data_IF_856553684677
#
_entry.id   IF_856553684677
#
_cell.length_a   1.000
_cell.length_b   1.000
_cell.length_c   1.000
_cell.angle_alpha   90.00
_cell.angle_beta   90.00
_cell.angle_gamma   90.00
#
_symmetry.space_group_name_H-M   'P 1'
#
loop_
_entity.id
_entity.type
_entity.pdbx_description
1 polymer ?
#
# COMPACT_ATOMS: atom_id res chain seq x y z
N UNK A 1 -81.93 13.41 -5.34
CA UNK A 1 -80.74 13.15 -5.84
C UNK A 1 -79.71 12.86 -6.58
N UNK A 2 -78.97 14.33 -6.18
CA UNK A 2 -77.48 14.43 -6.47
C UNK A 2 -76.86 14.76 -7.93
N UNK A 3 -77.17 16.39 -8.22
CA UNK A 3 -76.29 17.12 -8.77
C UNK A 3 -74.45 16.35 -9.68
N UNK A 4 -74.62 17.11 -10.75
CA UNK A 4 -73.32 17.75 -10.95
C UNK A 4 -72.18 16.85 -11.96
N UNK A 5 -72.89 17.39 -13.25
CA UNK A 5 -71.39 17.47 -13.97
C UNK A 5 -69.45 18.15 -13.41
N UNK A 6 -69.02 17.35 -14.16
CA UNK A 6 -67.72 17.88 -14.01
C UNK A 6 -66.54 16.84 -14.95
N UNK A 7 -66.05 17.82 -15.76
CA UNK A 7 -64.54 17.36 -16.21
C UNK A 7 -63.57 17.46 -15.89
N UNK A 8 -63.24 16.08 -16.05
CA UNK A 8 -61.71 15.46 -14.93
C UNK A 8 -60.72 16.65 -15.72
N UNK A 9 -59.92 17.15 -14.37
CA UNK A 9 -59.01 18.15 -14.88
C UNK A 9 -57.80 16.88 -14.61
N UNK A 10 -56.83 17.32 -15.62
CA UNK A 10 -55.57 16.84 -16.12
C UNK A 10 -54.59 17.48 -14.90
N UNK A 11 -53.89 16.14 -14.08
CA UNK A 11 -52.14 16.36 -13.15
C UNK A 11 -51.35 15.89 -13.78
N UNK A 12 -50.45 16.33 -14.74
CA UNK A 12 -48.96 15.80 -14.83
C UNK A 12 -48.68 16.36 -13.45
N UNK A 13 -48.16 15.37 -13.44
CA UNK A 13 -47.50 14.89 -11.68
C UNK A 13 -45.93 13.93 -12.46
N UNK A 14 -45.21 14.92 -12.95
CA UNK A 14 -43.24 14.35 -13.10
C UNK A 14 -43.31 13.81 -11.74
N UNK A 15 -43.15 12.36 -11.32
CA UNK A 15 -42.29 12.01 -10.02
C UNK A 15 -41.11 11.24 -10.49
N UNK A 16 -40.14 13.17 -10.75
CA UNK A 16 -38.67 12.43 -10.01
C UNK A 16 -38.27 12.50 -9.21
N UNK A 17 -38.19 11.11 -8.86
CA UNK A 17 -37.63 10.64 -7.32
C UNK A 17 -36.22 10.77 -7.45
N UNK A 18 -35.82 12.27 -7.39
CA UNK A 18 -34.56 12.44 -6.77
C UNK A 18 -33.99 11.87 -5.69
N UNK A 19 -33.02 10.58 -6.45
CA UNK A 19 -32.53 10.11 -5.20
C UNK A 19 -31.46 11.03 -4.66
N UNK A 20 -31.46 11.88 -3.80
CA UNK A 20 -30.71 12.59 -3.21
C UNK A 20 -29.51 11.52 -3.24
N UNK A 21 -28.30 11.23 -3.89
CA UNK A 21 -26.86 10.74 -3.79
C UNK A 21 -26.48 11.81 -3.33
N UNK A 22 -25.68 10.94 -1.66
CA UNK A 22 -25.04 11.47 -0.80
C UNK A 22 -23.81 11.72 -1.79
N UNK A 23 -23.35 12.98 -1.22
CA UNK A 23 -22.21 13.60 -1.60
C UNK A 23 -21.02 12.23 -1.61
N UNK A 24 -20.46 11.53 -2.94
CA UNK A 24 -19.73 10.92 -3.10
C UNK A 24 -18.12 10.79 -2.00
N UNK A 25 -17.66 10.25 -0.96
CA UNK A 25 -17.21 10.49 -0.35
C UNK A 25 -15.86 10.35 -0.66
N UNK A 26 -14.98 11.21 -0.51
CA UNK A 26 -13.03 10.95 -1.15
C UNK A 26 -12.97 10.07 -0.96
N UNK A 27 -12.55 8.89 -2.20
CA UNK A 27 -12.20 7.44 -2.01
C UNK A 27 -10.41 7.86 -1.95
N UNK A 28 -10.43 6.53 -1.05
CA UNK A 28 -8.35 7.03 -0.31
C UNK A 28 -8.12 5.14 -0.33
N UNK A 29 -7.14 4.91 -1.12
CA UNK A 29 -5.93 4.16 -1.36
C UNK A 29 -4.78 4.15 -0.58
N UNK A 30 -4.64 3.32 0.42
CA UNK A 30 -3.17 3.14 0.94
C UNK A 30 -2.85 1.89 0.53
N UNK A 31 -1.18 2.08 0.40
CA UNK A 31 -1.00 0.81 -0.59
C UNK A 31 0.52 0.30 0.59
N UNK A 32 0.59 -1.15 0.91
CA UNK A 32 2.16 -1.23 1.03
C UNK A 32 3.03 -2.04 0.18
N UNK A 33 3.84 -1.61 -0.64
CA UNK A 33 4.35 -1.77 -2.02
C UNK A 33 6.07 -2.73 -1.35
N UNK A 34 5.95 -3.87 -1.84
CA UNK A 34 7.40 -4.64 -1.64
C UNK A 34 6.97 -6.08 -1.73
N UNK A 35 8.14 -6.79 -1.22
CA UNK A 35 8.52 -7.98 -1.12
C UNK A 35 8.73 -8.34 0.40
N UNK A 36 7.85 -9.08 1.48
CA UNK A 36 8.33 -9.50 2.54
C UNK A 36 9.27 -10.54 2.80
N UNK A 37 9.80 -11.22 1.31
CA UNK A 37 10.62 -12.39 1.51
C UNK A 37 12.15 -11.61 1.17
N UNK A 38 12.54 -10.33 1.13
CA UNK A 38 13.94 -10.17 0.45
C UNK A 38 13.88 -8.84 2.00
N UNK A 39 14.36 -8.89 2.99
CA UNK A 39 14.84 -8.47 3.65
C UNK A 39 13.43 -7.08 4.30
N UNK A 40 14.36 -5.58 3.89
CA UNK A 40 13.60 -4.56 4.04
C UNK A 40 13.20 -4.11 2.60
N UNK A 41 13.29 -5.19 1.94
CA UNK A 41 12.26 -4.66 0.86
C UNK A 41 10.96 -4.85 1.40
N UNK A 42 10.46 -5.83 2.60
CA UNK A 42 8.82 -5.56 3.12
C UNK A 42 8.61 -4.74 3.58
N UNK A 43 9.11 -3.75 3.81
CA UNK A 43 8.86 -2.11 4.40
C UNK A 43 7.43 -1.81 4.68
N UNK A 44 6.86 -1.67 2.83
CA UNK A 44 5.65 -1.09 2.54
C UNK A 44 4.30 -1.53 2.82
N UNK A 45 4.63 -3.24 3.00
CA UNK A 45 3.63 -4.27 3.26
C UNK A 45 3.79 -4.46 4.99
N UNK A 46 4.43 -4.36 5.40
CA UNK A 46 5.09 -4.28 7.39
C UNK A 46 3.95 -2.85 7.57
N UNK A 47 3.84 -2.18 6.87
CA UNK A 47 3.84 -0.43 7.52
C UNK A 47 2.20 -0.79 6.92
N UNK A 48 1.71 -1.50 5.52
CA UNK A 48 0.21 -1.59 5.76
C UNK A 48 -0.33 -2.59 6.99
N UNK A 49 0.19 -3.83 6.89
CA UNK A 49 -0.56 -4.80 8.19
C UNK A 49 -0.36 -4.24 9.16
N UNK A 50 0.56 -3.48 9.50
CA UNK A 50 0.23 -2.68 11.00
C UNK A 50 -0.42 -1.38 10.92
N UNK A 51 -0.69 -0.86 9.93
CA UNK A 51 -1.68 -0.09 9.85
C UNK A 51 -3.23 -0.59 10.43
N UNK A 52 -3.03 -1.37 9.26
CA UNK A 52 -4.48 -2.40 9.17
C UNK A 52 -5.02 -2.85 10.96
N UNK A 53 -4.02 -3.80 11.54
CA UNK A 53 -4.02 -4.28 12.70
C UNK A 53 -4.48 -2.77 13.79
N UNK A 54 -3.87 -1.77 13.17
CA UNK A 54 -3.93 -0.81 14.71
C UNK A 54 -5.17 -0.13 14.78
N UNK A 55 -6.25 0.49 13.54
CA UNK A 55 -6.67 1.16 13.23
C UNK A 55 -8.14 0.61 12.15
N UNK A 56 -9.01 1.07 12.57
CA UNK A 56 -10.16 0.69 11.48
C UNK A 56 -10.95 2.48 10.98
N UNK A 57 -10.78 2.46 9.47
CA UNK A 57 -10.96 3.14 8.84
C UNK A 57 -12.61 3.05 7.99
N UNK A 58 -13.45 4.46 8.14
CA UNK A 58 -14.76 3.91 7.33
C UNK A 58 -14.23 3.54 5.76
N UNK A 59 -15.51 2.99 5.09
CA UNK A 59 -15.57 2.54 4.35
C UNK A 59 -14.70 3.02 2.62
N UNK A 60 -14.65 4.26 2.54
CA UNK A 60 -14.17 4.81 1.65
C UNK A 60 -12.69 5.11 1.75
N UNK A 61 -12.18 4.53 2.85
CA UNK A 61 -10.69 3.79 2.78
C UNK A 61 -10.16 2.87 2.66
N UNK A 62 -9.66 2.58 1.17
CA UNK A 62 -9.12 0.79 1.67
C UNK A 62 -7.57 0.68 1.94
N UNK A 63 -7.57 -0.16 2.54
CA UNK A 63 -5.85 -0.52 3.33
C UNK A 63 -5.87 -2.12 2.05
N UNK A 64 -4.55 -1.99 1.33
CA UNK A 64 -4.17 -3.61 0.31
C UNK A 64 -2.95 -3.26 0.62
N UNK A 65 -2.49 -4.70 0.83
CA UNK A 65 -0.96 -5.15 0.30
C UNK A 65 -1.01 -5.42 -1.41
N UNK A 66 -0.15 -4.65 -1.67
CA UNK A 66 0.33 -4.31 -2.92
C UNK A 66 1.24 -5.23 -3.83
N UNK A 67 2.10 -5.61 -2.60
CA UNK A 67 3.15 -6.43 -3.00
C UNK A 67 3.86 -5.96 -4.09
N UNK A 68 4.15 -7.41 -4.83
CA UNK A 68 4.87 -6.84 -6.14
C UNK A 68 3.87 -6.70 -7.58
N UNK A 69 2.86 -6.78 -7.38
CA UNK A 69 1.38 -7.23 -8.66
C UNK A 69 1.38 -6.17 -9.28
N UNK A 70 2.04 -4.82 -9.22
CA UNK A 70 2.70 -4.00 -10.67
C UNK A 70 0.98 -3.29 -11.14
N UNK A 71 1.26 -4.36 -12.52
CA UNK A 71 0.11 -3.55 -13.82
C UNK A 71 -1.37 -3.61 -12.96
N UNK A 72 -1.65 -4.89 -12.13
CA UNK A 72 -2.98 -5.53 -11.76
C UNK A 72 -3.37 -4.26 -10.52
N UNK A 73 -2.56 -3.27 -9.89
CA UNK A 73 -2.92 -2.39 -9.69
C UNK A 73 -3.56 -1.14 -9.72
N UNK A 74 -3.75 -1.22 -11.33
CA UNK A 74 -3.85 0.18 -11.84
C UNK A 74 -5.34 0.30 -11.80
N UNK A 75 -6.56 -0.52 -11.71
CA UNK A 75 -7.95 -0.91 -11.34
C UNK A 75 -7.82 0.37 -10.17
N UNK A 76 -7.20 -0.27 -8.91
CA UNK A 76 -7.52 -0.01 -7.98
C UNK A 76 -6.62 2.09 -7.70
N UNK A 77 -5.59 2.33 -8.61
CA UNK A 77 -5.24 3.70 -7.86
C UNK A 77 -6.34 4.14 -9.12
N UNK A 78 -6.87 4.15 -10.51
CA UNK A 78 -8.23 4.56 -10.82
C UNK A 78 -9.15 4.75 -10.47
N UNK A 79 -9.46 3.96 -9.42
CA UNK A 79 -10.52 4.22 -8.48
C UNK A 79 -10.82 5.39 -7.21
N UNK A 80 -9.14 5.77 -6.98
CA UNK A 80 -9.33 6.38 -5.72
C UNK A 80 -8.90 8.18 -6.05
N UNK A 81 -9.25 8.76 -5.18
CA UNK A 81 -8.84 10.17 -5.06
C UNK A 81 -7.37 10.84 -4.53
N UNK A 82 -7.46 9.82 -3.78
CA UNK A 82 -5.96 10.00 -3.19
C UNK A 82 -5.61 8.64 -2.80
N UNK A 83 -3.95 8.77 -3.05
CA UNK A 83 -3.81 7.51 -2.98
C UNK A 83 -1.92 7.96 -2.22
N UNK A 84 -2.25 6.53 -1.12
CA UNK A 84 -0.68 6.84 -0.19
C UNK A 84 -0.26 5.41 -0.46
N UNK A 85 1.22 5.62 -0.86
CA UNK A 85 2.38 4.57 -1.23
C UNK A 85 2.93 4.16 0.34
N UNK A 86 3.46 3.26 0.84
CA UNK A 86 4.30 2.41 1.61
C UNK A 86 5.27 1.98 0.97
N UNK A 87 6.68 2.40 0.99
CA UNK A 87 7.68 1.66 -0.04
C UNK A 87 9.40 1.19 0.80
N UNK A 88 9.98 0.55 0.30
CA UNK A 88 11.17 0.63 0.38
C UNK A 88 12.16 1.15 -0.51
N UNK A 89 12.93 2.04 -0.14
CA UNK A 89 13.75 2.78 -1.47
C UNK A 89 15.33 2.66 -1.66
N UNK A 90 15.91 2.78 -2.30
CA UNK A 90 17.29 3.21 -2.05
C UNK A 90 17.16 4.56 -2.36
N UNK A 91 17.77 5.71 -1.31
CA UNK A 91 18.28 7.05 -1.56
C UNK A 91 19.65 7.19 -1.86
N UNK A 92 20.46 5.72 -1.32
CA UNK A 92 22.11 6.42 -1.59
C UNK A 92 22.41 7.35 -0.18
N UNK A 93 21.09 7.32 0.96
CA UNK A 93 21.35 8.05 2.53
C UNK A 93 21.78 6.94 3.37
N UNK A 94 21.31 7.43 4.99
CA UNK A 94 21.94 5.93 5.72
C UNK A 94 20.31 5.71 5.85
N UNK A 95 20.85 3.88 6.30
CA UNK A 95 19.69 2.94 6.77
C UNK A 95 18.47 4.11 7.55
N UNK A 96 17.37 3.14 7.55
CA UNK A 96 15.97 3.95 8.39
C UNK A 96 15.84 5.25 8.04
N UNK A 97 16.65 6.08 7.16
CA UNK A 97 16.01 7.73 6.42
C UNK A 97 14.72 7.70 6.11
N UNK A 98 13.85 8.29 6.46
CA UNK A 98 12.39 8.18 6.10
C UNK A 98 12.57 9.62 4.57
N UNK A 99 11.61 9.61 3.61
CA UNK A 99 11.45 10.35 2.97
C UNK A 99 10.37 10.41 2.80
N UNK A 100 9.62 11.78 2.37
CA UNK A 100 8.45 12.30 1.89
C UNK A 100 7.91 12.84 1.01
N UNK A 101 7.63 11.93 0.11
CA UNK A 101 7.17 13.16 -1.48
C UNK A 101 5.85 12.94 -1.34
N UNK A 102 4.97 13.99 -2.77
CA UNK A 102 3.92 13.94 -2.46
C UNK A 102 3.60 15.05 -3.76
N UNK A 103 2.63 14.14 -4.27
CA UNK A 103 1.63 14.73 -5.99
C UNK A 103 2.72 14.42 -6.70
N UNK A 104 2.90 15.78 -7.86
CA UNK A 104 4.11 15.76 -8.77
C UNK A 104 4.93 15.06 -8.69
N UNK A 105 6.22 15.41 -7.86
CA UNK A 105 7.16 14.88 -7.58
C UNK A 105 7.06 13.18 -7.39
N UNK A 106 6.31 12.69 -6.67
CA UNK A 106 6.15 10.92 -6.41
C UNK A 106 6.32 10.33 -7.71
N UNK A 107 5.81 10.62 -9.10
CA UNK A 107 6.28 10.11 -10.81
C UNK A 107 7.56 10.07 -10.68
N UNK A 108 7.88 11.55 -10.87
CA UNK A 108 8.96 11.81 -10.99
C UNK A 108 10.49 11.06 -10.23
N UNK A 109 9.97 10.85 -8.67
CA UNK A 109 10.97 10.36 -7.71
C UNK A 109 11.10 8.85 -8.00
N UNK A 110 10.11 8.18 -8.31
CA UNK A 110 9.78 6.74 -8.90
C UNK A 110 10.93 6.25 -9.98
N UNK A 111 10.86 7.21 -11.27
CA UNK A 111 11.49 7.06 -12.33
C UNK A 111 13.15 7.88 -12.06
N UNK A 112 13.60 8.38 -11.04
CA UNK A 112 14.82 9.30 -11.31
C UNK A 112 15.89 7.86 -10.67
N UNK A 113 16.04 7.12 -9.99
CA UNK A 113 17.26 5.76 -9.48
C UNK A 113 16.59 4.18 -10.11
N UNK A 114 17.70 3.77 -10.06
CA UNK A 114 17.87 2.52 -10.30
C UNK A 114 16.86 1.96 -8.93
N UNK A 115 16.03 1.24 -9.82
CA UNK A 115 14.48 0.80 -9.02
C UNK A 115 14.37 -0.83 -9.05
N UNK A 116 13.90 -1.35 -8.45
CA UNK A 116 13.31 -2.77 -7.98
C UNK A 116 12.70 -3.04 -8.86
N UNK A 117 12.21 -4.45 -9.62
CA UNK A 117 11.34 -4.83 -10.48
C UNK A 117 9.68 -3.98 -10.42
N UNK A 118 9.78 -4.33 -8.93
CA UNK A 118 8.01 -3.72 -8.36
C UNK A 118 7.87 -2.79 -8.41
N UNK A 119 8.92 -1.84 -8.38
CA UNK A 119 8.97 -0.14 -8.38
C UNK A 119 8.83 0.43 -9.65
N UNK A 120 9.49 -0.35 -11.00
CA UNK A 120 8.94 -0.10 -11.84
C UNK A 120 7.68 -0.42 -12.55
N UNK A 121 7.31 -1.78 -11.94
CA UNK A 121 5.93 -1.73 -12.38
C UNK A 121 4.60 -1.16 -11.84
N UNK A 122 5.18 -0.23 -10.77
CA UNK A 122 4.12 0.49 -9.90
C UNK A 122 4.46 2.08 -10.46
N UNK A 123 5.36 2.05 -10.96
CA UNK A 123 5.40 3.52 -12.17
C UNK A 123 4.73 3.44 -13.49
N UNK A 124 4.65 2.33 -14.13
CA UNK A 124 3.81 2.13 -14.93
C UNK A 124 2.23 2.11 -14.78
N UNK A 125 2.25 1.38 -13.53
CA UNK A 125 0.37 1.55 -12.76
C UNK A 125 0.27 3.23 -12.85
N UNK A 126 1.25 4.40 -12.46
CA UNK A 126 0.97 5.48 -12.47
C UNK A 126 0.70 6.49 -13.36
N UNK A 127 1.91 5.79 -14.52
CA UNK A 127 1.55 6.40 -16.05
C UNK A 127 0.79 5.99 -17.09
N UNK A 128 -0.03 4.82 -16.27
CA UNK A 128 -1.11 4.48 -17.47
C UNK A 128 -2.47 5.24 -16.96
N UNK A 129 -2.83 5.28 -15.43
CA UNK A 129 -3.58 6.01 -14.66
C UNK A 129 -3.39 7.28 -15.14
N UNK A 130 -2.41 8.49 -15.67
CA UNK A 130 -2.47 9.62 -16.08
C UNK A 130 -2.49 9.64 -17.31
N UNK A 131 -1.81 8.63 -18.02
CA UNK A 131 -2.72 9.06 -19.72
C UNK A 131 -4.23 7.89 -19.94
N UNK A 132 -4.92 7.14 -19.28
CA UNK A 132 -6.38 7.50 -19.17
C UNK A 132 -6.88 8.34 -18.75
N UNK A 133 -6.55 9.61 -18.23
CA UNK A 133 -7.23 10.58 -17.88
C UNK A 133 -7.53 10.32 -16.07
N UNK A 134 -7.64 9.43 -15.47
CA UNK A 134 -8.18 9.25 -14.38
C UNK A 134 -6.91 8.65 -13.00
N UNK A 135 -5.99 9.69 -12.97
CA UNK A 135 -5.20 9.71 -11.75
C UNK A 135 -5.65 9.93 -10.43
N UNK A 136 -5.18 9.64 -9.33
CA UNK A 136 -5.39 10.27 -8.28
C UNK A 136 -5.26 11.75 -8.06
N UNK A 137 -6.18 12.63 -7.54
CA UNK A 137 -5.67 13.68 -7.35
C UNK A 137 -4.72 13.79 -6.37
N UNK A 138 -4.45 13.48 -5.31
CA UNK A 138 -3.76 13.87 -4.33
C UNK A 138 -2.68 12.38 -4.25
N UNK A 139 -1.05 12.53 -4.15
CA UNK A 139 -0.53 11.40 -4.00
C UNK A 139 0.55 11.93 -2.59
N UNK A 140 0.66 10.69 -1.58
CA UNK A 140 1.66 11.08 -1.02
C UNK A 140 2.78 9.40 -0.95
N UNK A 141 3.44 9.47 -0.94
CA UNK A 141 4.93 8.35 -1.19
C UNK A 141 5.25 8.84 0.34
N UNK A 142 5.86 7.72 1.10
CA UNK A 142 6.56 7.65 2.20
C UNK A 142 7.18 6.64 2.17
N UNK A 143 8.55 6.63 1.95
CA UNK A 143 9.32 5.81 1.48
C UNK A 143 10.33 5.47 2.62
N UNK A 144 11.05 4.99 3.02
CA UNK A 144 12.66 4.72 4.07
C UNK A 144 13.67 3.77 3.01
N UNK A 145 15.12 4.45 3.21
CA UNK A 145 16.52 3.85 2.96
C UNK A 145 16.53 2.50 3.78
N UNK A 146 16.55 1.55 2.84
CA UNK A 146 16.66 0.04 3.21
C UNK A 146 18.77 0.01 3.59
N UNK A 147 18.61 -0.67 4.34
CA UNK A 147 19.78 -1.45 4.89
C UNK A 147 20.41 -2.16 4.20
N UNK A 148 19.83 -3.30 3.73
CA UNK A 148 19.76 -4.83 2.98
C UNK A 148 18.41 -5.15 2.43
N UNK A 149 19.17 -4.68 0.88
CA UNK A 149 17.59 -5.75 -0.23
C UNK A 149 17.63 -7.00 -0.37
N UNK A 150 18.99 -7.27 -0.72
CA UNK A 150 19.51 -8.47 -1.05
C UNK A 150 19.57 -9.82 -0.22
N UNK A 151 18.97 -9.77 1.06
CA UNK A 151 18.70 -11.45 1.25
C UNK A 151 17.61 -11.60 1.59
N UNK A 152 17.25 -12.85 0.74
CA UNK A 152 16.04 -14.12 0.33
C UNK A 152 16.09 -14.34 1.61
N UNK A 153 14.18 -14.49 2.55
CA UNK A 153 14.34 -14.97 3.55
C UNK A 153 14.84 -14.33 4.79
N UNK A 154 15.32 -12.96 4.71
CA UNK A 154 15.70 -12.09 5.60
C UNK A 154 14.11 -11.03 5.96
N UNK A 155 14.26 -10.63 7.12
CA UNK A 155 12.97 -9.65 7.81
C UNK A 155 13.69 -8.40 7.81
N UNK A 156 13.10 -7.39 8.32
CA UNK A 156 13.75 -6.28 8.32
C UNK A 156 14.70 -5.97 9.09
N UNK A 157 15.85 -4.98 9.24
CA UNK A 157 17.01 -4.80 9.56
C UNK A 157 16.61 -3.90 10.43
N UNK A 158 17.08 -4.06 11.47
CA UNK A 158 15.91 -2.82 12.79
C UNK A 158 16.41 -1.12 12.33
N UNK A 159 17.59 -0.29 11.73
CA UNK A 159 17.19 0.67 11.51
C UNK A 159 15.65 0.93 10.47
N UNK A 160 14.99 -0.51 10.17
CA UNK A 160 13.97 -0.11 9.40
C UNK A 160 12.62 -0.30 9.69
N UNK A 161 13.12 -1.20 10.86
CA UNK A 161 11.86 -1.84 11.45
C UNK A 161 11.12 -0.78 12.52
N UNK A 162 12.31 0.09 12.66
CA UNK A 162 12.23 1.07 13.46
C UNK A 162 11.41 2.28 12.93
N UNK A 163 11.43 2.28 11.80
CA UNK A 163 10.64 3.39 10.83
C UNK A 163 9.15 2.86 10.78
N UNK A 164 8.84 1.88 10.87
CA UNK A 164 7.09 1.47 10.61
C UNK A 164 6.14 2.64 11.08
N UNK A 165 6.63 2.25 13.08
CA UNK A 165 5.30 3.14 13.40
C UNK A 165 5.51 5.11 12.97
N UNK A 166 6.58 5.33 12.99
CA UNK A 166 6.78 6.68 12.77
C UNK A 166 6.44 6.43 10.62
N UNK A 167 5.91 5.76 9.97
CA UNK A 167 6.01 5.98 8.74
C UNK A 167 4.05 6.11 8.77
N UNK A 168 3.58 4.89 9.82
CA UNK A 168 1.80 4.79 10.28
C UNK A 168 1.66 6.73 10.43
N UNK A 169 2.04 6.96 11.40
CA UNK A 169 2.08 8.52 11.89
C UNK A 169 2.24 9.42 10.71
N UNK A 170 3.32 9.65 10.24
CA UNK A 170 2.96 10.28 8.68
C UNK A 170 1.54 10.16 8.11
N UNK A 171 1.18 8.95 7.79
CA UNK A 171 0.39 8.81 7.19
C UNK A 171 -1.20 9.29 7.90
N UNK A 172 -1.20 9.16 9.32
CA UNK A 172 -2.55 10.00 9.95
C UNK A 172 -2.48 11.24 10.20
N UNK A 173 -1.08 11.56 10.14
CA UNK A 173 -0.94 13.29 10.33
C UNK A 173 -1.49 13.94 8.67
N UNK A 174 -1.46 13.17 7.94
CA UNK A 174 -1.80 13.43 6.30
C UNK A 174 -3.19 13.45 6.08
N UNK A 175 -3.91 12.49 6.56
CA UNK A 175 -5.13 12.32 6.58
C UNK A 175 -6.24 12.81 7.10
N UNK A 176 -5.91 13.33 8.84
CA UNK A 176 -6.24 14.35 9.07
C UNK A 176 -6.91 15.47 8.68
N UNK A 177 -5.63 16.33 7.78
CA UNK A 177 -5.32 17.08 6.91
C UNK A 177 -6.96 17.74 6.01
N UNK A 178 -7.17 16.13 5.62
CA UNK A 178 -8.59 15.63 4.79
C UNK A 178 -10.01 15.21 5.71
N UNK A 179 -9.85 15.34 7.37
CA UNK A 179 -11.10 15.06 7.93
C UNK A 179 -10.87 13.59 8.12
N UNK A 180 -10.08 12.82 7.75
CA UNK A 180 -10.01 11.44 7.78
C UNK A 180 -9.65 10.93 8.84
N UNK A 181 -10.17 10.50 10.16
CA UNK A 181 -9.87 9.87 11.26
C UNK A 181 -10.02 8.46 11.59
N UNK A 182 -9.10 7.79 11.80
CA UNK A 182 -9.25 6.35 11.70
C UNK A 182 -9.78 6.15 13.49
N UNK A 183 -10.43 5.02 13.53
CA UNK A 183 -10.70 4.75 14.92
C UNK A 183 -9.66 3.16 15.67
N UNK A 184 -8.65 3.83 16.47
CA UNK A 184 -7.88 3.00 17.04
C UNK A 184 -8.70 1.80 17.63
N UNK A 185 -8.22 0.46 16.84
CA UNK A 185 -8.51 -0.99 17.21
C UNK A 185 -8.26 -1.12 18.51
N UNK A 186 -9.21 -1.88 19.91
CA UNK A 186 -9.20 -2.07 20.95
C UNK A 186 -8.94 -3.63 21.26
N UNK A 187 -9.67 -4.27 20.30
CA UNK A 187 -9.78 -5.70 19.63
C UNK A 187 -8.79 -6.07 19.04
N UNK A 188 -7.67 -7.46 18.86
CA UNK A 188 -7.07 -7.90 17.73
C UNK A 188 -8.02 -8.27 16.35
N UNK A 189 -7.49 -8.21 15.56
CA UNK A 189 -8.12 -8.18 14.12
C UNK A 189 -8.05 -9.99 13.66
N UNK A 190 -9.63 -10.48 14.17
CA UNK A 190 -9.43 -12.08 13.21
C UNK A 190 -8.58 -12.42 12.43
N UNK A 191 -8.24 -13.65 12.53
CA UNK A 191 -7.01 -14.19 11.64
C UNK A 191 -7.75 -14.55 9.98
N UNK A 192 -9.04 -14.99 9.84
CA UNK A 192 -9.47 -14.25 8.81
C UNK A 192 -9.81 -12.87 7.51
N UNK A 193 -9.45 -11.75 8.62
CA UNK A 193 -9.66 -10.67 8.26
C UNK A 193 -8.32 -10.05 7.98
N UNK A 194 -6.71 -10.12 8.27
CA UNK A 194 -5.23 -9.75 7.98
C UNK A 194 -5.06 -9.62 6.69
N UNK A 195 -4.41 -8.68 6.03
CA UNK A 195 -3.73 -9.04 4.96
C UNK A 195 -3.25 -10.00 4.27
N UNK A 196 -2.42 -10.82 5.27
CA UNK A 196 -1.15 -11.44 4.61
C UNK A 196 -1.93 -12.43 5.40
N UNK A 197 -1.34 -14.00 4.69
CA UNK A 197 -1.65 -15.09 5.42
C UNK A 197 -0.82 -15.60 6.74
N UNK A 198 -1.14 -15.85 7.27
CA UNK A 198 -0.51 -16.06 9.00
C UNK A 198 0.59 -16.45 9.13
N UNK A 199 1.31 -17.49 8.25
CA UNK A 199 2.54 -17.48 8.07
C UNK A 199 3.40 -16.26 8.11
N UNK A 200 2.72 -15.47 7.38
CA UNK A 200 4.04 -13.99 7.00
C UNK A 200 3.79 -13.28 7.97
N UNK A 201 3.15 -13.12 8.37
CA UNK A 201 2.73 -12.43 9.49
C UNK A 201 4.43 -12.14 10.36
N UNK A 202 4.54 -10.85 10.68
CA UNK A 202 6.02 -10.63 11.30
C UNK A 202 7.02 -11.60 12.40
N UNK A 203 5.86 -11.58 13.15
CA UNK A 203 6.54 -12.19 14.43
C UNK A 203 6.43 -14.07 14.13
N UNK A 204 5.76 -14.54 13.63
CA UNK A 204 5.67 -15.58 12.81
C UNK A 204 6.98 -16.12 12.07
N UNK A 205 6.78 -15.34 11.20
CA UNK A 205 8.25 -14.82 10.09
C UNK A 205 9.35 -14.96 10.99
N UNK A 206 9.58 -14.38 11.85
CA UNK A 206 10.96 -14.24 12.40
C UNK A 206 10.97 -15.15 13.22
N UNK A 207 10.08 -15.86 14.05
CA UNK A 207 10.38 -16.63 15.01
C UNK A 207 10.23 -18.36 14.53
N UNK A 208 9.76 -18.52 13.37
CA UNK A 208 9.60 -19.65 12.14
C UNK A 208 10.42 -19.67 11.09
N UNK A 209 11.09 -18.79 11.06
CA UNK A 209 12.22 -18.69 9.67
C UNK A 209 13.20 -19.77 9.99
N UNK A 210 13.65 -20.72 9.28
CA UNK A 210 14.62 -21.10 9.24
C UNK A 210 16.11 -20.19 9.23
N UNK A 211 17.41 -20.72 9.92
CA UNK A 211 18.69 -20.34 9.73
C UNK A 211 19.07 -20.83 8.56
N UNK A 212 19.99 -19.70 7.98
CA UNK A 212 20.69 -19.69 6.66
C UNK A 212 21.41 -21.01 6.41
N UNK A 213 22.11 -21.51 7.85
CA UNK A 213 22.73 -22.82 7.20
C UNK A 213 21.56 -23.75 7.28
N UNK A 214 20.48 -23.93 7.99
CA UNK A 214 19.25 -25.01 7.41
C UNK A 214 18.85 -25.05 6.64
N UNK A 215 18.63 -23.41 5.30
CA UNK A 215 18.05 -22.99 4.29
C UNK A 215 18.66 -22.50 3.75
N UNK A 216 20.00 -22.85 2.98
CA UNK A 216 20.99 -21.57 2.53
C UNK A 216 20.17 -20.99 1.23
N UNK A 217 20.46 -19.93 1.42
CA UNK A 217 19.32 -18.61 0.71
C UNK A 217 20.45 -18.42 -0.35
N UNK A 218 21.48 -18.79 -0.45
CA UNK A 218 22.93 -18.20 -1.59
C UNK A 218 21.80 -18.87 -3.27
N UNK A 219 20.98 -19.56 -3.26
CA UNK A 219 20.66 -20.53 -4.58
C UNK A 219 21.36 -21.73 -4.21
N UNK A 220 20.75 -22.73 -5.82
CA UNK A 220 21.38 -24.60 -5.62
C UNK A 220 22.98 -24.03 -6.23
N UNK A 221 23.75 -24.87 -5.17
CA UNK A 221 25.14 -25.09 -6.29
C UNK A 221 24.93 -25.54 -7.43
N UNK A 222 24.35 -25.97 -7.91
CA UNK A 222 24.49 -26.87 -9.25
C UNK A 222 23.89 -26.32 -10.11
N UNK A 223 23.40 -25.02 -10.16
CA UNK A 223 22.80 -24.18 -11.27
C UNK A 223 23.52 -22.58 -11.13
N UNK A 224 24.10 -22.34 -9.48
CA UNK A 224 25.05 -21.33 -9.29
C UNK A 224 26.20 -21.56 -10.07
N UNK A 225 26.81 -21.05 -10.60
CA UNK A 225 28.29 -21.42 -11.37
C UNK A 225 29.37 -20.65 -10.54
N UNK A 226 29.32 -20.89 -9.19
CA UNK A 226 30.12 -20.20 -8.30
C UNK A 226 31.75 -20.76 -8.11
N UNK A 227 32.92 -20.78 -9.20
CA UNK A 227 34.02 -20.93 -8.22
C UNK A 227 34.26 -19.94 -6.93
N UNK A 228 34.20 -20.76 -5.93
CA UNK A 228 34.04 -20.07 -4.78
C UNK A 228 35.65 -20.28 -4.62
N UNK A 229 36.41 -19.23 -4.88
CA UNK A 229 37.78 -18.93 -4.51
C UNK A 229 37.63 -18.98 -2.96
N UNK A 230 38.27 -20.51 -2.45
CA UNK A 230 38.68 -20.42 -1.20
C UNK A 230 39.99 -19.37 -0.98
N UNK A 231 40.05 -18.43 -0.61
CA UNK A 231 41.06 -17.71 0.24
C UNK A 231 41.46 -18.45 1.24
N UNK A 232 41.88 -19.32 1.50
CA UNK A 232 42.97 -20.29 2.07
C UNK A 232 44.52 -19.30 2.27
N UNK A 233 45.11 -19.38 3.25
CA UNK A 233 46.36 -18.09 3.14
C UNK A 233 46.65 -16.61 2.99
#
# INVERSE_FOLDING_TARGET
MTDNNTPGVINTATNCLSETKKPDKTKVLILGIGNVLWADEGFGVRCIEALHRQYQFADNVKLMDGGTQGIYLVQHVQQADILIVFDAIDYGLEPGTMKIVRDEEVPKFMGAKQMSLHQTGFQEVLAMAEFTGDAPKTLLLVGVQPEELEDFGGSLREPVKQQVQPALDVVLDFLAGYQIVPQTRETPLPEHDVLAPGQLELARYEDERPSEDSAFRGGDARFLNRQFSTSED
#
